data_IF_236684437041
#
_entry.id   IF_236684437041
#
_cell.length_a   1.000
_cell.length_b   1.000
_cell.length_c   1.000
_cell.angle_alpha   90.00
_cell.angle_beta   90.00
_cell.angle_gamma   90.00
#
_symmetry.space_group_name_H-M   'P 1'
#
loop_
_entity.id
_entity.type
_entity.pdbx_description
1 polymer ?
#
# COMPACT_ATOMS: atom_id res chain seq x y z
N UNK A 1 -21.56 11.12 2.46
CA UNK A 1 -20.11 11.91 1.84
C UNK A 1 -20.20 13.50 2.31
N UNK A 2 -20.10 14.30 2.81
CA UNK A 2 -19.52 15.74 3.02
C UNK A 2 -19.24 16.53 1.37
N UNK A 3 -19.33 17.40 1.06
CA UNK A 3 -18.72 18.45 -0.32
C UNK A 3 -17.25 17.85 0.35
N UNK A 4 -16.90 18.55 1.53
CA UNK A 4 -15.37 18.86 2.00
C UNK A 4 -14.63 17.38 1.73
N UNK A 5 -15.27 15.73 2.25
CA UNK A 5 -15.04 14.88 1.92
C UNK A 5 -14.99 14.39 0.59
N UNK A 6 -15.58 14.56 -0.63
CA UNK A 6 -15.38 14.19 -1.77
C UNK A 6 -14.36 15.26 -2.48
N UNK A 7 -14.32 16.79 -1.84
CA UNK A 7 -13.21 17.16 -2.68
C UNK A 7 -11.71 16.95 -2.29
N UNK A 8 -11.51 16.62 -0.56
CA UNK A 8 -9.94 15.89 -0.31
C UNK A 8 -9.47 14.34 -1.13
N UNK A 9 -11.09 13.77 -0.92
CA UNK A 9 -10.76 12.07 -1.70
C UNK A 9 -10.30 12.13 -2.89
N UNK A 10 -11.09 13.37 -4.14
CA UNK A 10 -10.74 13.57 -4.70
C UNK A 10 -9.05 14.16 -5.41
N UNK A 11 -8.68 14.97 -4.35
CA UNK A 11 -7.25 15.61 -3.86
C UNK A 11 -6.08 14.13 -3.89
N UNK A 12 -6.96 13.58 -2.56
CA UNK A 12 -5.75 12.76 -2.50
C UNK A 12 -5.72 11.09 -3.26
N UNK A 13 -6.49 11.23 -3.82
CA UNK A 13 -6.50 10.17 -5.26
C UNK A 13 -5.91 10.68 -6.18
N UNK A 14 -5.81 11.91 -6.70
CA UNK A 14 -5.13 12.90 -7.76
C UNK A 14 -3.36 12.54 -7.06
N UNK A 15 -3.28 13.06 -6.05
CA UNK A 15 -2.06 12.45 -5.57
C UNK A 15 -1.52 11.51 -5.48
N UNK A 16 -1.86 10.52 -4.99
CA UNK A 16 -1.63 9.01 -5.42
C UNK A 16 -1.58 8.58 -6.45
N UNK A 17 -2.14 8.82 -7.69
CA UNK A 17 -1.91 8.45 -9.39
C UNK A 17 -0.96 9.36 -9.86
N UNK A 18 -0.86 10.36 -9.29
CA UNK A 18 0.87 11.85 -9.80
C UNK A 18 1.61 10.92 -9.25
N UNK A 19 1.43 10.39 -7.74
CA UNK A 19 2.87 9.88 -6.88
C UNK A 19 3.17 8.25 -7.54
N UNK A 20 2.39 7.35 -7.91
CA UNK A 20 2.64 6.57 -9.03
C UNK A 20 3.20 6.63 -10.50
N UNK A 21 2.64 7.67 -11.21
CA UNK A 21 3.29 8.09 -12.38
C UNK A 21 4.40 8.67 -12.41
N UNK A 22 4.86 9.49 -11.08
CA UNK A 22 6.43 9.79 -10.53
C UNK A 22 7.24 8.89 -10.69
N UNK A 23 6.64 7.64 -10.35
CA UNK A 23 7.42 6.35 -9.80
C UNK A 23 8.05 5.38 -10.88
N UNK A 24 6.94 5.85 -12.12
CA UNK A 24 6.70 4.99 -13.15
C UNK A 24 7.60 5.60 -14.24
N UNK A 25 8.17 6.98 -13.77
CA UNK A 25 8.93 7.43 -15.44
C UNK A 25 10.42 7.81 -14.84
N UNK A 26 10.26 8.10 -13.21
CA UNK A 26 11.93 8.26 -12.26
C UNK A 26 12.89 7.21 -12.47
N UNK A 27 13.84 7.56 -12.82
CA UNK A 27 14.91 6.34 -12.92
C UNK A 27 15.54 5.69 -11.28
N UNK A 28 15.33 6.17 -10.24
CA UNK A 28 15.57 6.23 -9.12
C UNK A 28 14.44 6.33 -8.05
N UNK A 29 14.54 5.43 -6.71
CA UNK A 29 13.60 5.91 -5.31
C UNK A 29 12.14 5.09 -5.92
N UNK A 30 12.18 4.67 -7.49
CA UNK A 30 10.54 3.84 -7.15
C UNK A 30 9.32 3.87 -6.35
N UNK A 31 10.36 2.61 -5.30
CA UNK A 31 9.55 2.01 -4.02
C UNK A 31 9.43 3.49 -3.13
N UNK A 32 10.04 4.19 -2.40
CA UNK A 32 9.92 5.51 -1.67
C UNK A 32 8.95 6.08 -2.12
N UNK A 33 8.65 6.35 -3.35
CA UNK A 33 7.49 7.34 -4.24
C UNK A 33 6.21 6.61 -4.07
N UNK A 34 6.37 5.29 -4.62
CA UNK A 34 4.95 4.47 -4.43
C UNK A 34 4.28 4.06 -3.18
N UNK A 35 5.63 4.44 -1.69
CA UNK A 35 5.39 4.33 -0.85
C UNK A 35 4.74 5.96 -0.32
N UNK A 36 4.80 6.60 -0.44
CA UNK A 36 3.87 7.96 -0.44
C UNK A 36 2.59 7.92 -1.31
N UNK A 37 2.38 7.19 -1.94
CA UNK A 37 0.51 7.07 -1.91
C UNK A 37 -0.11 6.08 -1.63
N UNK A 38 0.96 5.53 -0.64
CA UNK A 38 0.15 4.61 0.53
C UNK A 38 0.01 5.49 1.51
N UNK A 39 0.97 6.63 2.33
CA UNK A 39 0.80 7.38 2.93
C UNK A 39 -0.47 8.59 2.93
N UNK A 40 -0.55 8.71 2.09
CA UNK A 40 -1.64 9.96 1.49
C UNK A 40 -3.05 8.88 1.63
N UNK A 41 -2.72 7.92 1.54
CA UNK A 41 -4.40 7.22 1.43
C UNK A 41 -4.83 6.76 2.61
N UNK A 42 -3.34 6.53 3.78
CA UNK A 42 -3.60 6.20 5.46
C UNK A 42 -4.42 7.32 5.97
N UNK A 43 -3.73 8.84 5.71
CA UNK A 43 -4.78 10.02 5.73
C UNK A 43 -5.76 9.82 5.77
N UNK A 44 -6.07 10.01 4.66
CA UNK A 44 -7.58 9.93 4.35
C UNK A 44 -8.57 8.92 4.77
N UNK A 45 -8.13 7.27 5.33
CA UNK A 45 -9.21 6.70 5.73
C UNK A 45 -8.99 7.01 7.72
N UNK A 46 -7.82 8.12 8.07
CA UNK A 46 -7.85 8.19 9.47
C UNK A 46 -8.76 9.39 9.37
N UNK A 47 -8.64 10.57 8.12
CA UNK A 47 -9.27 12.02 8.27
C UNK A 47 -11.18 11.89 7.85
N UNK A 48 -11.15 10.55 7.30
CA UNK A 48 -12.55 10.43 6.51
C UNK A 48 -13.27 8.87 7.26
N UNK A 49 -14.68 8.83 6.41
CA UNK A 49 -14.91 7.61 6.90
C UNK A 49 -14.06 6.49 6.13
N UNK A 50 -14.39 5.09 6.30
CA UNK A 50 -13.63 3.90 5.81
C UNK A 50 -14.24 3.78 4.25
N UNK A 51 -15.76 4.18 3.86
CA UNK A 51 -15.98 3.78 2.61
C UNK A 51 -15.69 5.18 1.44
N UNK A 52 -15.16 5.92 1.96
CA UNK A 52 -14.05 7.12 1.00
C UNK A 52 -12.92 6.56 1.10
N UNK A 53 -11.78 6.23 1.48
CA UNK A 53 -10.72 5.58 1.61
C UNK A 53 -11.18 4.08 0.66
N UNK A 54 -11.69 3.51 0.98
CA UNK A 54 -11.90 2.29 -0.13
C UNK A 54 -12.49 3.14 -1.34
N UNK A 55 -13.36 4.17 -1.27
CA UNK A 55 -13.47 4.02 -2.92
C UNK A 55 -12.32 4.79 -3.90
N UNK A 56 -11.61 5.58 -2.68
CA UNK A 56 -10.27 6.45 -3.47
C UNK A 56 -9.31 5.77 -4.00
N UNK A 57 -8.86 4.67 -3.26
CA UNK A 57 -7.97 3.22 -3.36
C UNK A 57 -8.48 2.58 -4.68
N UNK A 58 -9.36 1.76 -4.76
CA UNK A 58 -10.44 0.99 -6.17
C UNK A 58 -9.87 2.18 -7.10
N UNK A 59 -10.56 3.38 -7.16
CA UNK A 59 -10.17 4.75 -8.13
C UNK A 59 -8.59 4.63 -8.45
N UNK A 60 -7.90 4.81 -7.25
CA UNK A 60 -6.25 4.70 -8.10
C UNK A 60 -5.93 3.70 -8.03
N UNK A 61 -6.39 2.58 -7.99
CA UNK A 61 -5.55 1.03 -8.82
C UNK A 61 -6.53 1.49 -10.04
N UNK A 62 -7.80 1.12 -10.15
CA UNK A 62 -8.13 1.80 -11.80
C UNK A 62 -7.54 2.29 -12.60
N UNK A 63 -7.46 3.38 -11.81
CA UNK A 63 -6.24 4.42 -13.00
C UNK A 63 -5.49 4.22 -12.90
N UNK A 64 -4.48 3.69 -12.36
CA UNK A 64 -3.08 3.27 -12.20
C UNK A 64 -2.81 2.12 -12.98
N UNK A 65 -3.76 0.96 -13.30
CA UNK A 65 -3.39 0.19 -13.98
C UNK A 65 -4.36 0.70 -15.56
N UNK A 66 -4.90 1.89 -15.94
CA UNK A 66 -4.89 2.13 -17.13
C UNK A 66 -4.04 3.26 -17.62
N UNK A 67 -3.53 4.29 -16.95
CA UNK A 67 -2.54 5.09 -16.87
C UNK A 67 -1.15 5.22 -16.82
N UNK A 68 -0.69 3.96 -16.28
CA UNK A 68 0.65 4.01 -15.68
C UNK A 68 1.47 3.62 -16.98
N UNK A 69 2.70 3.82 -17.50
CA UNK A 69 3.23 3.16 -18.51
C UNK A 69 4.09 1.75 -18.15
N UNK A 70 4.27 1.77 -16.35
CA UNK A 70 4.45 -0.02 -16.18
C UNK A 70 3.37 -0.39 -15.45
N UNK A 71 2.84 -1.68 -15.90
CA UNK A 71 1.45 -1.71 -14.74
C UNK A 71 1.69 -2.48 -13.43
N UNK A 72 3.09 -3.06 -13.16
CA UNK A 72 4.09 -3.47 -12.03
C UNK A 72 3.65 -2.53 -10.83
N UNK A 73 3.66 -1.27 -11.44
CA UNK A 73 3.59 -0.11 -10.31
C UNK A 73 2.07 0.02 -9.41
N UNK A 74 1.58 -0.36 -10.28
CA UNK A 74 0.16 -0.32 -9.92
C UNK A 74 -0.39 -1.34 -9.53
N UNK A 75 0.14 -2.67 -9.46
CA UNK A 75 -0.28 -4.00 -9.33
C UNK A 75 0.16 -4.10 -7.68
N UNK A 76 1.94 -3.23 -7.48
CA UNK A 76 2.82 -3.16 -6.46
C UNK A 76 1.85 -2.16 -5.39
N UNK A 77 1.07 -1.42 -6.20
CA UNK A 77 0.11 -0.57 -5.38
C UNK A 77 -1.08 -1.05 -4.37
N UNK A 78 -1.88 -1.43 -5.63
CA UNK A 78 -3.13 -2.58 -5.53
C UNK A 78 -2.82 -3.56 -4.11
N UNK A 79 -1.57 -4.44 -4.31
CA UNK A 79 -1.47 -5.87 -3.28
C UNK A 79 -0.76 -4.96 -2.13
N UNK A 80 0.11 -4.14 -2.17
CA UNK A 80 1.38 -4.05 -1.41
C UNK A 80 0.94 -2.86 -0.24
N UNK A 81 0.81 -1.97 -1.28
CA UNK A 81 0.80 -0.57 -0.66
C UNK A 81 -0.67 -0.29 -0.19
N UNK A 82 -1.59 0.27 -1.41
CA UNK A 82 -2.87 0.48 -0.73
C UNK A 82 -3.67 -0.18 -0.47
N UNK A 83 -3.46 -1.30 -0.86
CA UNK A 83 -3.94 -3.19 -0.37
C UNK A 83 -3.91 -3.16 1.15
N UNK A 84 -2.48 -3.12 1.35
CA UNK A 84 -1.98 -3.32 3.02
C UNK A 84 -2.78 -2.04 4.00
N UNK A 85 -2.76 -1.08 3.22
CA UNK A 85 -2.87 0.55 4.04
C UNK A 85 -4.89 0.07 4.96
N UNK A 86 -5.66 -0.28 3.62
CA UNK A 86 -7.01 -0.65 3.29
C UNK A 86 -7.32 -1.76 4.18
N UNK A 87 -6.58 -3.02 4.22
CA UNK A 87 -7.02 -4.23 5.33
C UNK A 87 -6.03 -3.65 6.38
N UNK A 88 -5.32 -3.05 6.71
CA UNK A 88 -4.94 -2.76 8.23
C UNK A 88 -5.77 -2.21 8.73
N UNK A 89 -6.41 -0.78 7.62
CA UNK A 89 -7.92 0.03 8.44
C UNK A 89 -9.44 -0.99 9.13
N UNK A 90 -9.68 -1.42 8.20
CA UNK A 90 -10.19 -2.86 8.65
C UNK A 90 -10.22 -3.54 9.71
N UNK A 91 -9.17 -3.84 10.23
CA UNK A 91 -8.61 -4.70 11.42
C UNK A 91 -7.91 -4.41 12.46
N UNK A 92 -7.77 -2.67 12.51
CA UNK A 92 -7.26 -1.95 13.41
C UNK A 92 -7.51 -2.45 14.69
N UNK A 93 -8.92 -2.53 15.34
CA UNK A 93 -9.38 -2.83 16.52
C UNK A 93 -9.47 -4.13 16.91
N UNK A 94 -8.94 -5.04 15.91
CA UNK A 94 -9.26 -6.35 16.35
C UNK A 94 -7.95 -6.60 17.32
N UNK A 95 -8.22 -7.85 18.24
CA UNK A 95 -7.01 -8.45 18.97
C UNK A 95 -6.20 -9.63 18.61
N UNK A 96 -6.29 -9.96 17.13
CA UNK A 96 -5.88 -10.69 16.06
C UNK A 96 -5.36 -9.61 14.68
N UNK A 97 -5.31 -8.10 14.88
CA UNK A 97 -4.98 -7.70 13.76
C UNK A 97 -3.71 -7.88 13.61
N UNK A 98 -2.83 -7.91 14.20
CA UNK A 98 -1.18 -8.00 13.68
C UNK A 98 -1.57 -10.06 13.29
N UNK A 99 -2.00 -10.50 13.42
CA UNK A 99 -2.22 -12.06 12.83
C UNK A 99 -2.67 -12.11 11.20
N UNK A 100 -3.56 -11.19 11.34
CA UNK A 100 -4.35 -10.88 9.65
C UNK A 100 -3.56 -10.15 8.84
N UNK A 101 -2.65 -8.46 9.63
CA UNK A 101 -1.35 -8.02 8.79
C UNK A 101 -0.35 -8.75 8.44
N UNK A 102 0.29 -10.26 8.69
CA UNK A 102 0.72 -10.92 8.39
C UNK A 102 0.21 -12.00 7.41
N UNK A 103 -0.63 -12.72 7.62
CA UNK A 103 -1.25 -13.12 6.82
C UNK A 103 -1.27 -12.85 4.95
N UNK A 104 -2.18 -11.39 5.71
CA UNK A 104 -1.86 -10.70 4.38
C UNK A 104 -0.55 -10.59 3.67
N UNK A 105 0.25 -9.97 4.25
CA UNK A 105 1.62 -9.68 3.73
C UNK A 105 1.77 -11.59 2.93
N UNK A 106 1.91 -11.97 3.68
CA UNK A 106 2.19 -13.78 3.16
C UNK A 106 1.88 -13.93 1.96
N UNK A 107 0.60 -13.99 2.12
CA UNK A 107 -0.56 -14.15 0.95
C UNK A 107 -0.50 -13.42 -0.04
N UNK A 108 -0.23 -12.67 0.01
CA UNK A 108 0.39 -11.57 -0.62
C UNK A 108 1.61 -12.09 -1.79
N UNK A 109 2.41 -12.13 -0.85
CA UNK A 109 4.13 -12.18 -1.35
C UNK A 109 3.86 -13.76 -2.60
N UNK A 110 3.04 -14.72 -1.63
CA UNK A 110 3.15 -16.29 -2.28
C UNK A 110 2.05 -15.84 -3.87
N UNK A 111 1.47 -15.17 -3.86
CA UNK A 111 0.50 -15.04 -4.93
C UNK A 111 1.70 -14.21 -5.94
N UNK A 112 2.05 -13.27 -5.43
CA UNK A 112 3.10 -12.76 -6.61
C UNK A 112 4.11 -13.30 -7.35
N UNK A 113 4.58 -14.84 -6.21
CA UNK A 113 5.79 -15.34 -6.44
C UNK A 113 5.27 -16.55 -7.41
N UNK A 114 3.47 -16.81 -7.25
CA UNK A 114 3.24 -18.14 -8.37
C UNK A 114 2.76 -17.51 -9.19
N UNK A 115 2.22 -16.54 -9.60
CA UNK A 115 2.38 -15.52 -11.06
C UNK A 115 3.62 -15.53 -11.92
N UNK A 116 4.40 -15.08 -11.08
CA UNK A 116 6.24 -14.96 -11.50
C UNK A 116 6.54 -16.51 -11.88
N UNK A 117 6.69 -17.62 -11.50
CA UNK A 117 6.70 -18.65 -12.06
C UNK A 117 6.09 -19.23 -12.63
N UNK A 118 4.73 -18.60 -12.96
CA UNK A 118 3.81 -19.26 -13.67
C UNK A 118 3.88 -18.26 -15.33
N UNK A 119 4.06 -17.05 -15.35
CA UNK A 119 3.91 -16.21 -16.70
C UNK A 119 5.65 -16.20 -17.27
N UNK A 120 6.73 -16.32 -15.97
CA UNK A 120 8.20 -15.98 -16.68
C UNK A 120 8.95 -17.38 -15.94
N UNK A 121 8.56 -18.66 -16.19
CA UNK A 121 9.55 -19.91 -15.68
C UNK A 121 10.63 -19.55 -16.49
N UNK A 122 11.63 -19.26 -17.25
CA UNK A 122 13.10 -19.04 -17.47
C UNK A 122 13.73 -17.54 -16.23
N UNK A 123 12.95 -17.05 -16.28
CA UNK A 123 13.61 -15.84 -15.34
C UNK A 123 13.89 -16.47 -13.88
N UNK A 124 13.03 -17.53 -13.67
CA UNK A 124 12.71 -18.54 -12.03
C UNK A 124 13.86 -19.91 -12.28
N UNK A 125 14.18 -20.38 -12.66
CA UNK A 125 14.72 -21.25 -13.23
C UNK A 125 15.70 -21.64 -12.08
N UNK A 126 16.68 -20.47 -11.64
CA UNK A 126 17.17 -21.05 -10.70
C UNK A 126 16.25 -20.88 -9.61
N UNK A 127 15.26 -20.34 -9.10
CA UNK A 127 14.39 -20.30 -7.94
C UNK A 127 13.52 -20.89 -8.10
N UNK A 128 13.25 -21.89 -9.27
CA UNK A 128 12.51 -23.50 -8.76
C UNK A 128 12.99 -24.32 -7.63
N UNK A 129 14.35 -24.46 -7.84
CA UNK A 129 15.08 -25.37 -7.38
C UNK A 129 15.25 -25.10 -5.59
N UNK A 130 15.18 -23.66 -5.67
CA UNK A 130 15.56 -23.42 -4.26
C UNK A 130 14.28 -23.75 -2.92
N UNK A 131 14.42 -24.45 -2.10
CA UNK A 131 13.78 -25.38 -1.33
C UNK A 131 12.81 -24.13 -0.39
N UNK A 132 11.44 -24.67 -0.27
CA UNK A 132 10.75 -23.67 0.68
C UNK A 132 11.04 -22.94 2.20
N UNK A 133 11.90 -24.33 2.41
CA UNK A 133 12.92 -23.21 3.84
C UNK A 133 13.75 -22.66 3.72
N UNK A 134 14.15 -22.01 2.47
CA UNK A 134 15.24 -21.65 2.27
C UNK A 134 14.65 -19.88 1.79
N UNK A 135 13.23 -19.74 1.35
CA UNK A 135 12.30 -18.85 1.64
C UNK A 135 12.15 -18.36 3.18
N UNK A 136 12.49 -19.10 4.06
CA UNK A 136 12.00 -18.55 5.46
C UNK A 136 12.77 -17.15 5.83
N UNK A 137 14.06 -17.44 5.90
CA UNK A 137 14.68 -15.48 5.92
C UNK A 137 14.29 -14.27 5.55
N UNK A 138 14.18 -14.78 4.13
CA UNK A 138 13.40 -14.35 3.35
C UNK A 138 12.21 -13.56 3.40
N UNK A 139 10.95 -14.39 3.98
CA UNK A 139 10.29 -13.89 4.75
C UNK A 139 9.91 -13.28 6.05
N UNK A 140 10.85 -13.70 6.94
CA UNK A 140 11.60 -12.92 8.42
C UNK A 140 11.85 -11.32 7.83
N UNK A 141 13.00 -11.37 7.05
CA UNK A 141 13.32 -10.05 6.77
C UNK A 141 12.19 -9.06 6.21
N UNK A 142 11.51 -9.98 5.17
CA UNK A 142 9.99 -8.78 4.42
C UNK A 142 8.83 -8.63 5.50
N UNK A 143 9.12 -9.18 6.96
CA UNK A 143 8.07 -9.36 7.91
C UNK A 143 8.49 -7.99 8.67
N UNK A 144 10.18 -7.88 8.62
CA UNK A 144 10.70 -6.74 9.71
C UNK A 144 10.28 -5.61 9.41
N UNK A 145 10.59 -5.79 7.77
CA UNK A 145 10.38 -4.34 6.86
C UNK A 145 9.01 -3.94 6.91
N UNK A 146 8.34 -4.99 6.51
CA UNK A 146 6.68 -4.42 7.10
C UNK A 146 6.22 -3.98 8.22
N UNK A 147 6.67 -4.33 9.52
CA UNK A 147 6.42 -3.75 10.47
C UNK A 147 6.95 -2.80 11.19
N UNK A 148 8.53 -2.35 10.16
CA UNK A 148 9.00 -0.83 10.50
C UNK A 148 8.42 0.55 9.21
N UNK A 149 7.78 0.09 8.57
CA UNK A 149 6.80 0.21 7.19
C UNK A 149 5.25 0.74 8.66
N UNK A 150 4.90 -0.04 8.66
CA UNK A 150 3.58 0.05 9.32
C UNK A 150 3.68 1.29 10.98
N UNK A 151 4.75 0.98 11.80
CA UNK A 151 5.20 1.72 12.70
C UNK A 151 5.50 3.39 12.10
N UNK A 152 6.44 3.19 11.22
CA UNK A 152 6.68 4.59 10.38
C UNK A 152 5.06 5.29 9.91
N UNK A 153 4.46 4.39 9.11
CA UNK A 153 3.02 5.28 8.58
C UNK A 153 2.13 5.73 10.22
N UNK A 154 1.95 4.43 11.15
CA UNK A 154 1.58 4.67 12.20
C UNK A 154 2.08 6.23 13.39
N UNK A 155 3.04 6.61 12.92
CA UNK A 155 3.72 7.50 13.62
C UNK A 155 3.65 8.89 12.47
N UNK A 156 4.03 8.90 11.45
CA UNK A 156 3.61 10.18 10.43
C UNK A 156 2.54 10.33 10.61
N UNK A 157 1.54 9.51 10.18
CA UNK A 157 -0.02 10.11 10.41
C UNK A 157 -0.48 10.44 11.59
N UNK A 158 -0.15 9.86 13.06
CA UNK A 158 -0.31 10.66 14.08
C UNK A 158 0.18 11.90 14.30
N UNK A 159 1.33 12.02 13.47
CA UNK A 159 2.52 13.77 14.29
C UNK A 159 1.33 14.10 13.15
N UNK A 160 0.98 14.05 11.97
CA UNK A 160 0.02 15.11 10.71
C UNK A 160 -0.89 15.71 11.76
N UNK A 161 -1.95 14.49 11.88
CA UNK A 161 -3.03 14.80 12.67
C UNK A 161 -3.00 15.67 14.40
N UNK A 162 -1.64 15.84 14.61
CA UNK A 162 -1.72 16.88 16.25
C UNK A 162 -1.70 17.83 15.34
N UNK A 163 -0.57 17.79 14.32
CA UNK A 163 -0.55 19.26 13.31
C UNK A 163 -1.59 20.23 12.85
N UNK A 164 -2.07 19.18 12.50
CA UNK A 164 -3.90 19.75 12.01
C UNK A 164 -4.81 19.76 13.20
N UNK A 165 -4.85 19.48 14.09
CA UNK A 165 -5.52 19.61 15.22
C UNK A 165 -5.08 20.93 15.94
N UNK A 166 -4.17 20.85 16.16
CA UNK A 166 -3.46 22.63 16.52
C UNK A 166 -3.51 23.42 15.87
N UNK A 167 -4.11 23.52 14.47
CA UNK A 167 -4.19 24.36 13.84
C UNK A 167 -6.16 24.61 13.24
N UNK A 168 -6.34 24.02 14.24
CA UNK A 168 -7.90 24.21 14.40
C UNK A 168 -8.77 23.15 13.26
N UNK A 169 -7.97 22.30 12.68
CA UNK A 169 -9.09 21.33 11.85
C UNK A 169 -9.58 20.60 12.29
N UNK A 170 -10.96 20.80 12.93
CA UNK A 170 -11.96 19.83 13.59
C UNK A 170 -12.76 18.78 12.25
N UNK A 171 -12.05 17.63 12.72
CA UNK A 171 -12.50 16.12 11.81
C UNK A 171 -14.28 17.03 11.50
#
# INVERSE_FOLDING_TARGET
>A
MTPKEIALSGLVGALSVLALWAASVLPGSRLAITFYSAFVLDFLYEYTRLRCGLFVYLCVLCISLLLLPGKMLGVLYGLYFGGYVSVRQFWQKHRWAWLFKGLYLNGVTLLLVAVLLTFSPDLCGRIRDIKVWQFLPLIFVLQIGWVCVDLFLSYVTRVFLRVLADRGAKR
#
